data_IF_720011461119
#
_entry.id   IF_720011461119
#
_cell.length_a   1.000
_cell.length_b   1.000
_cell.length_c   1.000
_cell.angle_alpha   90.00
_cell.angle_beta   90.00
_cell.angle_gamma   90.00
#
_symmetry.space_group_name_H-M   'P 1'
#
loop_
_entity.id
_entity.type
_entity.pdbx_description
1 polymer ?
#
# COMPACT_ATOMS: atom_id res chain seq x y z
N UNK A 1 25.89 -1.86 2.38
CA UNK A 1 24.77 -0.77 1.74
C UNK A 1 24.35 -0.70 0.46
N UNK A 2 22.93 -1.82 1.05
CA UNK A 2 22.32 -1.38 -0.40
C UNK A 2 21.86 -0.02 -0.87
N UNK A 3 21.89 0.06 -2.51
CA UNK A 3 21.48 1.01 -3.31
C UNK A 3 20.17 1.30 -2.40
N UNK A 4 19.80 2.63 -2.08
CA UNK A 4 18.31 2.79 -2.03
C UNK A 4 17.60 3.17 -3.46
N UNK A 5 16.90 2.69 -3.86
CA UNK A 5 16.09 2.68 -5.04
C UNK A 5 15.51 4.29 -5.26
N UNK A 6 16.40 5.25 -5.62
CA UNK A 6 15.80 6.90 -6.21
C UNK A 6 15.10 7.05 -6.76
N UNK A 7 15.25 6.16 -7.53
CA UNK A 7 14.17 6.59 -8.58
C UNK A 7 12.84 6.24 -8.20
N UNK A 8 12.92 4.83 -7.66
CA UNK A 8 11.53 4.80 -7.40
C UNK A 8 10.78 5.93 -5.72
N UNK A 9 11.63 6.20 -5.42
CA UNK A 9 11.16 7.12 -4.30
C UNK A 9 10.72 8.43 -4.82
N UNK A 10 11.93 8.53 -5.78
CA UNK A 10 11.45 10.26 -6.83
C UNK A 10 9.92 9.98 -7.61
N UNK A 11 9.29 8.60 -7.91
CA UNK A 11 8.20 8.50 -8.61
C UNK A 11 7.05 8.53 -7.00
N UNK A 12 7.45 8.18 -6.14
CA UNK A 12 6.73 8.21 -5.21
C UNK A 12 6.34 9.60 -5.05
N UNK A 13 7.12 10.18 -4.77
CA UNK A 13 7.42 12.01 -4.35
C UNK A 13 6.49 12.89 -5.83
N UNK A 14 6.53 12.33 -6.91
CA UNK A 14 6.28 12.91 -7.95
C UNK A 14 4.51 12.78 -7.61
N UNK A 15 3.81 11.39 -7.78
CA UNK A 15 3.07 10.98 -6.98
C UNK A 15 1.95 12.02 -6.22
N UNK A 16 2.70 11.81 -5.12
CA UNK A 16 2.34 12.86 -3.92
C UNK A 16 2.27 14.04 -4.11
N UNK A 17 2.89 14.61 -4.58
CA UNK A 17 2.41 16.05 -5.51
C UNK A 17 1.75 16.12 -6.29
N UNK A 18 1.41 15.11 -7.04
CA UNK A 18 -0.01 15.23 -7.80
C UNK A 18 -0.93 15.38 -6.90
N UNK A 19 -1.39 13.83 -6.02
CA UNK A 19 -2.47 14.27 -5.05
C UNK A 19 -2.19 15.57 -4.38
N UNK A 20 -1.49 16.07 -3.63
CA UNK A 20 -1.43 17.09 -3.08
C UNK A 20 -2.05 18.56 -3.80
N UNK A 21 -2.09 18.79 -5.30
CA UNK A 21 -2.46 19.41 -6.04
C UNK A 21 -3.83 19.09 -6.49
N UNK A 22 -4.06 18.18 -6.80
CA UNK A 22 -5.73 18.06 -7.14
C UNK A 22 -6.77 18.45 -5.57
N UNK A 23 -6.00 18.52 -4.53
CA UNK A 23 -6.71 18.53 -3.23
C UNK A 23 -6.89 20.17 -2.97
N UNK A 24 -5.45 20.68 -3.61
CA UNK A 24 -5.37 22.36 -3.44
C UNK A 24 -5.49 23.21 -4.65
N UNK A 25 -5.87 22.35 -5.89
CA UNK A 25 -6.32 23.31 -6.83
C UNK A 25 -7.84 23.55 -7.04
N UNK A 26 -7.42 25.14 -7.26
CA UNK A 26 -9.16 25.77 -7.24
C UNK A 26 -10.23 25.02 -8.25
N UNK A 27 -11.40 24.91 -8.15
CA UNK A 27 -12.40 24.53 -8.55
C UNK A 27 -12.45 25.22 -10.17
N UNK A 28 -11.64 25.90 -10.45
CA UNK A 28 -11.96 26.49 -11.75
C UNK A 28 -10.84 26.12 -12.72
N UNK A 29 -9.87 25.78 -12.24
CA UNK A 29 -9.09 24.75 -12.99
C UNK A 29 -9.19 23.72 -13.64
N UNK A 30 -9.05 23.29 -14.91
CA UNK A 30 -8.85 22.02 -15.82
C UNK A 30 -8.74 20.62 -14.70
N UNK A 31 -9.30 19.86 -14.02
CA UNK A 31 -8.83 18.67 -13.72
C UNK A 31 -8.40 17.55 -15.01
N UNK A 32 -7.01 17.88 -15.40
CA UNK A 32 -6.66 17.12 -16.67
C UNK A 32 -6.37 15.55 -16.48
N UNK A 33 -6.45 15.53 -15.16
CA UNK A 33 -6.14 13.75 -15.17
C UNK A 33 -6.98 13.31 -14.15
N UNK A 34 -7.36 11.66 -13.91
CA UNK A 34 -7.98 11.28 -13.22
C UNK A 34 -7.36 11.38 -11.58
N UNK A 35 -7.58 11.74 -10.57
CA UNK A 35 -6.50 11.99 -9.60
C UNK A 35 -5.81 10.28 -9.06
N UNK A 36 -7.35 9.14 -8.47
CA UNK A 36 -7.15 8.28 -8.51
C UNK A 36 -5.82 7.36 -9.11
N UNK A 37 -5.44 7.85 -10.14
CA UNK A 37 -4.29 7.15 -11.01
C UNK A 37 -3.47 7.12 -10.15
N UNK A 38 -2.90 8.80 -9.94
CA UNK A 38 -2.06 8.85 -8.52
C UNK A 38 -1.68 8.31 -7.49
N UNK A 39 -3.42 7.92 -6.67
CA UNK A 39 -3.17 7.81 -5.42
C UNK A 39 -2.57 6.66 -5.79
N UNK A 40 -4.01 5.36 -6.43
CA UNK A 40 -3.05 4.08 -6.92
C UNK A 40 -1.87 3.89 -7.11
N UNK A 41 -1.10 4.95 -7.70
CA UNK A 41 0.26 4.44 -8.56
C UNK A 41 1.20 4.71 -7.14
N UNK A 42 0.96 6.02 -6.19
CA UNK A 42 1.64 5.95 -4.86
C UNK A 42 1.43 4.71 -4.12
N UNK A 43 0.37 4.04 -4.25
CA UNK A 43 0.01 2.86 -3.20
C UNK A 43 0.64 2.00 -3.52
N UNK A 44 0.77 1.86 -5.32
CA UNK A 44 1.75 0.16 -5.76
C UNK A 44 2.83 0.10 -5.38
N UNK A 45 3.52 1.75 -5.98
CA UNK A 45 4.83 1.56 -5.40
C UNK A 45 5.30 1.00 -3.93
N UNK A 46 4.56 1.87 -3.70
CA UNK A 46 4.66 1.54 -1.77
C UNK A 46 4.48 0.30 -1.23
N UNK A 47 3.60 -0.37 -1.93
CA UNK A 47 3.37 -1.83 -1.91
C UNK A 47 4.24 -2.61 -1.80
N UNK A 48 5.13 -2.45 -3.37
CA UNK A 48 6.63 -2.75 -3.96
C UNK A 48 7.57 -2.87 -2.89
N UNK A 49 7.78 -1.69 -2.68
CA UNK A 49 9.16 -1.31 -1.90
C UNK A 49 8.70 -1.76 -0.71
N UNK A 50 8.00 -2.18 0.51
CA UNK A 50 7.81 -2.35 1.33
C UNK A 50 7.79 -4.32 0.98
N UNK A 51 7.20 -4.69 0.37
CA UNK A 51 7.24 -6.33 0.36
C UNK A 51 8.86 -6.52 -0.06
N UNK A 52 9.57 -6.16 -1.20
CA UNK A 52 11.02 -5.71 -1.36
C UNK A 52 12.02 -6.02 -0.05
N UNK A 53 11.19 -4.83 0.86
CA UNK A 53 12.62 -4.71 2.15
C UNK A 53 12.40 -5.89 3.23
N UNK A 54 10.81 -6.32 2.72
CA UNK A 54 10.45 -7.38 4.08
C UNK A 54 11.27 -8.86 3.49
N UNK A 55 11.00 -9.63 1.93
CA UNK A 55 11.68 -10.02 1.54
C UNK A 55 13.26 -10.30 1.36
N UNK A 56 13.85 -9.28 1.32
CA UNK A 56 15.05 -8.98 1.93
C UNK A 56 15.66 -9.66 3.30
N UNK A 57 14.81 -8.79 3.84
CA UNK A 57 14.46 -9.66 5.73
C UNK A 57 14.52 -10.97 6.05
N UNK A 58 13.68 -10.89 5.49
CA UNK A 58 13.46 -12.95 5.21
C UNK A 58 14.85 -13.48 4.88
N UNK A 59 15.61 -13.28 3.62
CA UNK A 59 16.58 -13.78 3.10
C UNK A 59 17.78 -14.05 4.08
N UNK A 60 17.99 -12.64 4.69
CA UNK A 60 19.26 -12.60 5.51
C UNK A 60 18.85 -13.25 7.19
N UNK A 61 17.71 -13.33 7.50
CA UNK A 61 17.32 -13.82 8.61
C UNK A 61 17.36 -15.61 8.66
N UNK A 62 16.93 -15.83 7.12
CA UNK A 62 17.21 -17.52 6.94
C UNK A 62 18.24 -17.65 6.75
N UNK A 63 19.04 -16.82 6.11
CA UNK A 63 20.91 -17.15 6.30
C UNK A 63 21.36 -17.54 7.36
N UNK A 64 20.83 -16.72 8.60
CA UNK A 64 21.65 -17.06 10.02
C UNK A 64 21.10 -18.01 11.38
N UNK A 65 20.31 -18.51 10.77
CA UNK A 65 19.84 -20.23 11.44
C UNK A 65 19.53 -20.10 12.63
N UNK A 66 19.18 -18.29 13.39
CA UNK A 66 18.43 -18.45 14.38
C UNK A 66 17.38 -18.00 14.45
N UNK A 67 16.24 -17.15 15.58
CA UNK A 67 15.24 -16.99 15.55
C UNK A 67 15.34 -15.99 15.74
N UNK A 68 15.07 -15.17 14.30
CA UNK A 68 15.46 -13.51 13.90
C UNK A 68 14.07 -12.71 13.85
N UNK A 69 12.79 -13.62 13.69
CA UNK A 69 11.53 -12.72 13.07
C UNK A 69 11.41 -11.72 14.31
N UNK A 70 11.24 -12.33 15.32
CA UNK A 70 10.15 -11.50 16.15
C UNK A 70 11.48 -10.27 16.66
N UNK A 71 12.52 -10.22 16.69
CA UNK A 71 13.48 -9.36 16.72
C UNK A 71 13.46 -8.34 15.65
N UNK A 72 13.31 -8.99 14.43
CA UNK A 72 13.26 -8.31 13.01
C UNK A 72 11.95 -7.27 13.03
N UNK A 73 11.03 -7.90 13.26
CA UNK A 73 9.84 -7.67 13.56
C UNK A 73 9.60 -6.26 14.59
N UNK A 74 9.95 -6.11 15.86
CA UNK A 74 9.83 -4.98 16.67
C UNK A 74 11.10 -4.33 16.31
N UNK A 75 12.34 -4.01 15.52
CA UNK A 75 13.16 -2.74 14.82
C UNK A 75 12.36 -2.60 13.46
N UNK A 76 11.31 -3.57 12.39
CA UNK A 76 10.89 -3.16 11.53
C UNK A 76 9.83 -1.67 12.30
N UNK A 77 8.52 -2.53 12.57
CA UNK A 77 7.67 -1.54 13.32
C UNK A 77 8.34 -0.29 14.11
N UNK A 78 9.18 -0.26 14.84
CA UNK A 78 10.10 0.83 15.56
C UNK A 78 10.47 1.54 14.85
N UNK A 79 11.26 1.22 13.47
CA UNK A 79 12.14 2.46 12.80
C UNK A 79 10.78 2.73 11.76
N UNK A 80 9.93 1.96 11.23
CA UNK A 80 8.78 2.60 10.48
C UNK A 80 7.76 3.01 11.02
N UNK A 81 7.03 2.41 11.94
CA UNK A 81 6.20 3.28 12.76
C UNK A 81 6.59 4.42 13.15
N UNK A 82 7.77 4.53 14.21
CA UNK A 82 7.23 5.84 14.50
C UNK A 82 7.74 6.96 13.08
N UNK A 83 7.85 6.86 11.48
CA UNK A 83 7.84 7.61 10.65
C UNK A 83 6.94 8.29 10.34
N UNK A 84 5.70 6.96 10.55
CA UNK A 84 4.39 7.41 9.80
C UNK A 84 3.87 7.64 10.93
N UNK A 85 3.78 7.66 12.30
CA UNK A 85 2.58 7.66 13.00
C UNK A 85 2.98 8.42 13.71
N UNK A 86 4.02 9.41 13.71
CA UNK A 86 4.21 11.06 14.45
C UNK A 86 3.64 11.53 13.69
N UNK A 87 4.03 11.72 12.47
CA UNK A 87 3.18 13.05 11.79
C UNK A 87 1.69 12.51 12.11
N UNK A 88 1.24 11.20 11.43
CA UNK A 88 -0.24 10.89 11.54
C UNK A 88 -1.02 11.54 12.87
N UNK A 89 -0.30 11.15 14.23
CA UNK A 89 -0.88 11.55 15.44
C UNK A 89 -0.86 13.01 15.31
N UNK A 90 0.06 13.56 14.85
CA UNK A 90 0.37 14.75 15.10
C UNK A 90 -0.85 15.89 14.02
N UNK A 91 -1.24 14.88 13.30
CA UNK A 91 -2.26 15.86 12.38
C UNK A 91 -3.72 15.65 12.56
N UNK A 92 -4.02 14.45 13.59
CA UNK A 92 -5.34 13.84 14.07
C UNK A 92 -4.75 14.96 15.24
N UNK A 93 -4.07 15.40 16.22
CA UNK A 93 -4.12 16.27 17.07
C UNK A 93 -4.65 17.62 16.79
N UNK A 94 -3.51 18.50 15.42
CA UNK A 94 -3.82 19.47 15.29
C UNK A 94 -5.01 19.95 14.38
N UNK A 95 -5.86 18.96 13.66
CA UNK A 95 -7.39 18.59 13.34
C UNK A 95 -8.28 18.70 14.48
N UNK A 96 -8.46 17.88 15.72
CA UNK A 96 -9.26 18.17 16.62
C UNK A 96 -8.82 19.23 17.49
N UNK A 97 -7.93 20.30 17.25
CA UNK A 97 -7.45 21.15 17.93
C UNK A 97 -7.81 22.46 17.23
N UNK A 98 -8.31 22.44 15.75
CA UNK A 98 -8.65 23.65 15.06
C UNK A 98 -9.84 22.85 14.66
N UNK A 99 -10.88 22.27 15.25
CA UNK A 99 -12.23 21.87 14.96
C UNK A 99 -12.48 21.30 13.97
N UNK A 100 -12.13 20.57 13.24
CA UNK A 100 -11.87 19.67 11.51
C UNK A 100 -13.37 19.20 11.92
N UNK A 101 -13.93 19.61 10.78
CA UNK A 101 -15.31 18.58 10.61
C UNK A 101 -15.09 17.06 11.01
N UNK A 102 -15.73 16.34 11.29
CA UNK A 102 -16.03 15.28 11.70
C UNK A 102 -15.06 14.54 12.63
N UNK A 103 -13.79 15.38 13.13
CA UNK A 103 -12.72 14.79 13.72
C UNK A 103 -13.15 14.52 15.42
N UNK A 104 -14.42 15.23 15.91
CA UNK A 104 -14.57 14.19 17.37
C UNK A 104 -15.83 13.21 17.67
N UNK A 105 -16.44 13.53 15.96
CA UNK A 105 -17.58 12.30 16.09
C UNK A 105 -16.74 11.06 15.40
N UNK A 106 -15.77 10.94 14.78
CA UNK A 106 -14.74 9.99 14.43
C UNK A 106 -13.50 9.58 14.90
N UNK A 107 -13.17 10.08 15.97
CA UNK A 107 -12.32 10.57 16.83
C UNK A 107 -11.54 8.44 17.30
N UNK A 108 -12.19 8.04 17.40
CA UNK A 108 -11.98 6.39 17.58
C UNK A 108 -11.30 5.59 16.33
N UNK A 109 -12.26 5.95 15.13
CA UNK A 109 -11.70 5.54 14.03
C UNK A 109 -10.90 5.82 12.89
N UNK A 110 -10.62 7.19 13.73
CA UNK A 110 -8.99 8.07 13.58
C UNK A 110 -8.04 7.36 14.35
N UNK A 111 -8.04 7.05 15.92
CA UNK A 111 -7.01 6.54 16.86
C UNK A 111 -6.67 5.48 16.40
N UNK A 112 -7.59 4.37 15.85
CA UNK A 112 -7.29 2.39 15.55
C UNK A 112 -6.86 2.88 14.25
N UNK A 113 -6.47 3.67 13.04
CA UNK A 113 -6.39 3.76 11.71
C UNK A 113 -7.50 3.16 11.35
N UNK A 114 -8.55 3.21 11.72
CA UNK A 114 -10.26 2.47 10.88
C UNK A 114 -10.73 3.46 10.05
N UNK A 115 -10.41 4.42 9.69
CA UNK A 115 -10.97 5.20 8.76
C UNK A 115 -11.91 5.22 7.96
N UNK A 116 -11.44 4.05 6.96
CA UNK A 116 -11.33 2.91 5.49
C UNK A 116 -12.87 2.43 5.77
N UNK A 117 -13.04 2.39 6.96
CA UNK A 117 -14.07 0.92 7.20
C UNK A 117 -15.21 1.80 8.08
N UNK A 118 -14.93 3.25 8.40
CA UNK A 118 -16.18 4.31 8.99
C UNK A 118 -16.47 4.83 7.86
N UNK A 119 -15.88 5.03 6.20
CA UNK A 119 -16.54 5.64 5.78
C UNK A 119 -16.71 4.30 4.36
N UNK A 120 -16.44 3.51 4.50
CA UNK A 120 -17.45 2.67 3.90
C UNK A 120 -18.53 2.00 4.34
N UNK A 121 -18.84 2.47 5.82
CA UNK A 121 -20.07 2.33 6.83
C UNK A 121 -21.14 3.29 5.99
N UNK A 122 -20.48 4.50 6.17
CA UNK A 122 -20.53 5.84 6.40
C UNK A 122 -21.64 6.44 5.06
N UNK A 123 -20.85 6.02 4.11
CA UNK A 123 -21.46 5.77 2.38
C UNK A 123 -20.93 7.60 1.97
N UNK A 124 -20.72 7.82 2.83
CA UNK A 124 -20.03 9.30 2.38
C UNK A 124 -18.40 9.94 2.88
N UNK A 125 -17.92 11.23 2.23
CA UNK A 125 -16.88 11.71 2.69
C UNK A 125 -16.83 12.42 3.83
N UNK A 126 -16.10 12.27 5.04
CA UNK A 126 -16.17 13.27 5.83
C UNK A 126 -15.59 14.22 5.69
N UNK A 127 -15.93 15.42 5.73
CA UNK A 127 -15.32 16.84 4.95
C UNK A 127 -14.12 17.24 5.45
N UNK A 128 -14.02 16.72 7.11
CA UNK A 128 -12.27 16.90 7.44
C UNK A 128 -11.30 15.98 7.60
N UNK A 129 -11.62 15.03 7.63
CA UNK A 129 -11.07 13.91 8.01
C UNK A 129 -10.72 12.85 6.71
N UNK A 130 -11.48 13.12 6.00
CA UNK A 130 -11.72 11.53 4.66
C UNK A 130 -10.48 11.82 4.56
N UNK A 131 -9.08 12.31 3.84
CA UNK A 131 -7.48 11.61 3.62
C UNK A 131 -6.87 10.75 4.71
N UNK A 132 -7.01 10.90 5.71
CA UNK A 132 -7.12 9.60 6.87
C UNK A 132 -7.35 7.84 6.15
N UNK A 133 -8.52 7.76 5.36
CA UNK A 133 -8.80 6.63 4.70
C UNK A 133 -7.39 6.00 4.38
N UNK A 134 -6.83 6.60 3.22
CA UNK A 134 -5.56 6.31 2.35
C UNK A 134 -4.14 5.41 3.28
N UNK A 135 -4.01 6.30 4.08
CA UNK A 135 -3.06 6.39 5.25
C UNK A 135 -3.38 5.50 6.61
N UNK A 136 -4.41 4.76 6.69
CA UNK A 136 -5.37 3.79 7.63
C UNK A 136 -4.97 2.58 6.58
N UNK A 137 -5.40 2.23 5.55
CA UNK A 137 -5.07 1.12 4.94
C UNK A 137 -3.28 1.20 4.77
N UNK A 138 -2.24 2.16 4.47
CA UNK A 138 -1.28 1.48 4.90
C UNK A 138 -0.31 1.08 5.84
N UNK A 139 -1.12 1.73 7.17
CA UNK A 139 -0.76 1.52 8.67
C UNK A 139 -1.11 -0.37 8.52
N UNK A 140 -2.67 -0.69 8.45
CA UNK A 140 -3.00 -1.83 8.27
C UNK A 140 -1.79 -3.33 7.61
N UNK A 141 -1.78 -2.38 6.39
CA UNK A 141 -0.84 -3.56 5.62
C UNK A 141 0.66 -3.30 6.07
N UNK A 142 1.16 -2.09 6.94
CA UNK A 142 2.50 -2.16 7.26
C UNK A 142 2.48 -3.41 8.74
N UNK A 143 1.22 -3.51 9.51
CA UNK A 143 0.68 -4.11 10.28
C UNK A 143 0.92 -5.58 9.68
N UNK A 144 0.10 -6.05 8.88
CA UNK A 144 -0.25 -7.41 8.30
C UNK A 144 0.98 -7.53 7.68
N UNK A 145 1.15 -7.47 6.77
CA UNK A 145 1.97 -7.54 5.54
C UNK A 145 3.56 -8.65 6.31
N UNK A 146 4.27 -7.76 7.43
CA UNK A 146 5.42 -8.77 8.15
C UNK A 146 5.07 -10.33 8.16
N UNK A 147 4.07 -10.05 8.91
CA UNK A 147 3.50 -11.60 9.68
C UNK A 147 3.10 -12.31 8.53
N UNK A 148 2.38 -11.65 7.24
CA UNK A 148 2.14 -12.70 5.77
C UNK A 148 3.63 -12.70 5.37
N UNK A 149 5.09 -12.37 5.30
CA UNK A 149 5.62 -12.50 4.29
C UNK A 149 7.04 -13.51 5.44
N UNK A 150 6.88 -13.29 6.90
CA UNK A 150 7.79 -13.90 7.57
C UNK A 150 7.49 -15.11 8.07
N UNK A 151 6.35 -15.58 8.48
CA UNK A 151 5.28 -16.68 8.56
C UNK A 151 4.87 -17.61 8.19
N UNK A 152 4.77 -17.33 6.98
CA UNK A 152 4.14 -17.95 5.65
C UNK A 152 5.29 -18.92 5.12
N UNK A 153 5.57 -19.74 4.58
CA UNK A 153 6.03 -20.77 3.58
C UNK A 153 6.29 -19.81 2.51
N UNK A 154 7.25 -20.15 1.28
CA UNK A 154 7.75 -19.39 0.56
C UNK A 154 6.34 -19.45 -1.07
N UNK A 155 6.08 -20.87 -0.66
CA UNK A 155 4.75 -21.53 -1.95
C UNK A 155 3.86 -20.81 -1.39
N UNK A 156 2.95 -20.75 -0.15
CA UNK A 156 2.19 -20.40 0.05
C UNK A 156 1.69 -18.86 -0.11
N UNK A 157 3.24 -18.11 -0.28
CA UNK A 157 3.10 -16.24 -0.47
C UNK A 157 2.72 -16.51 -1.59
N UNK A 158 2.58 -17.26 -2.63
CA UNK A 158 2.49 -17.11 -4.02
C UNK A 158 0.76 -17.18 -3.90
N UNK A 159 0.21 -17.85 -3.03
CA UNK A 159 -1.27 -17.90 -2.96
C UNK A 159 -1.90 -16.97 -2.01
N UNK A 160 -1.21 -16.95 -0.91
CA UNK A 160 -1.80 -15.19 -0.31
C UNK A 160 -1.86 -14.53 -0.93
N UNK A 161 -0.74 -13.60 -1.78
CA UNK A 161 -0.64 -12.60 -2.83
C UNK A 161 -1.22 -12.54 -3.36
N UNK A 162 -2.15 -14.01 -4.47
CA UNK A 162 -2.33 -13.90 -5.44
C UNK A 162 -4.19 -13.92 -4.70
N UNK A 163 -4.70 -14.36 -3.51
CA UNK A 163 -5.90 -14.12 -3.04
C UNK A 163 -6.05 -12.80 -2.52
N UNK A 164 -5.17 -12.26 -1.87
CA UNK A 164 -4.60 -10.72 -1.70
C UNK A 164 -5.36 -9.97 -2.83
N UNK A 165 -4.96 -10.07 -3.92
CA UNK A 165 -4.75 -9.26 -5.55
C UNK A 165 -6.06 -9.42 -5.55
N UNK A 166 -6.90 -10.65 -5.39
CA UNK A 166 -8.44 -11.20 -5.98
C UNK A 166 -9.49 -10.41 -5.25
N UNK A 167 -9.16 -9.63 -4.18
CA UNK A 167 -10.12 -9.48 -3.03
C UNK A 167 -10.98 -7.88 -3.58
N UNK A 168 -9.91 -7.13 -4.77
CA UNK A 168 -10.75 -6.33 -5.34
C UNK A 168 -11.35 -6.45 -6.30
N UNK A 169 -11.11 -7.35 -7.60
CA UNK A 169 -12.45 -7.99 -8.56
C UNK A 169 -13.10 -8.69 -7.92
N UNK A 170 -12.76 -9.20 -7.05
CA UNK A 170 -13.93 -9.79 -6.22
C UNK A 170 -14.92 -8.80 -5.49
N UNK A 171 -14.36 -7.99 -4.49
CA UNK A 171 -15.16 -6.97 -4.42
C UNK A 171 -16.15 -5.86 -5.32
N UNK A 172 -15.64 -5.98 -5.95
CA UNK A 172 -16.36 -5.20 -7.66
C UNK A 172 -17.38 -6.20 -8.13
N UNK A 173 -17.49 -7.60 -8.48
CA UNK A 173 -18.31 -8.31 -8.95
C UNK A 173 -19.28 -8.84 -7.77
N UNK A 174 -19.00 -8.60 -6.21
CA UNK A 174 -20.12 -9.01 -4.89
C UNK A 174 -20.72 -7.53 -4.54
N UNK A 175 -20.54 -6.70 -5.50
CA UNK A 175 -21.24 -5.49 -5.06
C UNK A 175 -21.95 -4.85 -4.49
N UNK A 176 -23.43 -5.32 -5.09
CA UNK A 176 -24.56 -5.33 -4.71
C UNK A 176 -24.76 -6.20 -3.57
N UNK A 177 -24.46 -7.27 -3.21
CA UNK A 177 -24.49 -8.14 -1.79
C UNK A 177 -24.01 -7.23 -1.05
N UNK A 178 -22.57 -6.89 -0.40
CA UNK A 178 -21.82 -6.20 -0.14
C UNK A 178 -21.76 -4.72 0.33
N UNK A 179 -22.82 -3.75 -0.40
CA UNK A 179 -23.74 -2.56 -0.45
C UNK A 179 -24.56 -2.74 0.43
N UNK A 180 -25.29 -3.94 0.92
CA UNK A 180 -26.10 -4.17 2.10
C UNK A 180 -25.55 -3.80 3.63
N UNK A 181 -24.22 -4.35 3.52
CA UNK A 181 -23.16 -4.39 5.10
C UNK A 181 -22.63 -2.76 4.75
N UNK A 182 -22.17 -2.56 3.38
CA UNK A 182 -21.18 -1.38 3.73
C UNK A 182 -21.76 -0.48 2.33
N UNK A 183 -21.99 0.65 2.68
CA UNK A 183 -22.27 1.64 1.32
C UNK A 183 -21.41 1.63 0.72
N UNK A 184 -20.11 1.80 0.67
CA UNK A 184 -18.90 1.62 -0.30
C UNK A 184 -17.45 0.61 -0.13
N UNK A 185 -17.56 -0.61 -0.63
CA UNK A 185 -16.88 -1.97 -0.38
C UNK A 185 -15.61 -1.82 -0.96
N UNK A 186 -15.46 -0.88 -1.47
CA UNK A 186 -14.21 -0.68 -2.26
C UNK A 186 -12.82 0.18 -1.55
N UNK A 187 -13.56 0.69 -0.59
CA UNK A 187 -12.61 1.59 0.49
C UNK A 187 -12.08 0.39 1.67
N UNK A 188 -12.09 -0.86 1.51
CA UNK A 188 -12.11 -1.95 2.02
C UNK A 188 -10.64 -2.52 1.59
N UNK A 189 -10.57 -2.57 0.45
CA UNK A 189 -9.57 -3.46 -0.61
C UNK A 189 -8.15 -2.67 -0.58
N UNK A 190 -7.03 -3.53 -0.33
CA UNK A 190 -6.08 -3.33 -0.33
C UNK A 190 -5.44 -3.25 -1.41
N UNK A 191 -5.69 -3.81 -2.78
CA UNK A 191 -5.29 -4.24 -3.51
C UNK A 191 -4.40 -3.47 -4.22
N UNK A 192 -4.24 -2.54 -4.46
CA UNK A 192 -3.22 -1.40 -4.81
C UNK A 192 -1.86 -1.48 -4.66
N UNK A 193 -1.49 -1.88 -3.08
CA UNK A 193 -0.71 -2.24 -2.42
C UNK A 193 0.26 -4.05 -2.64
N UNK A 194 -0.68 -4.46 -3.61
CA UNK A 194 -0.10 -6.24 -3.62
C UNK A 194 0.26 -6.62 -5.12
N UNK A 195 -0.15 -5.82 -6.04
CA UNK A 195 -0.02 -6.09 -7.54
C UNK A 195 1.13 -6.76 -8.27
N UNK A 196 2.26 -4.85 -7.79
CA UNK A 196 3.40 -5.41 -8.38
C UNK A 196 4.38 -5.80 -7.78
N UNK A 197 4.05 -5.89 -6.02
CA UNK A 197 4.92 -7.39 -5.10
C UNK A 197 4.68 -8.67 -5.54
N UNK A 198 3.69 -9.06 -6.20
CA UNK A 198 2.74 -10.28 -6.66
C UNK A 198 3.54 -10.61 -8.44
N UNK A 199 3.52 -9.69 -9.41
CA UNK A 199 4.12 -9.85 -10.38
C UNK A 199 5.65 -10.09 -10.34
N UNK A 200 6.42 -9.18 -9.36
CA UNK A 200 7.41 -9.53 -8.85
C UNK A 200 8.06 -10.43 -8.51
N UNK A 201 7.63 -11.00 -7.42
CA UNK A 201 7.62 -12.62 -6.68
C UNK A 201 7.45 -13.59 -7.83
N UNK A 202 6.26 -13.67 -8.19
CA UNK A 202 5.66 -14.47 -9.79
C UNK A 202 7.01 -14.41 -10.60
N UNK A 203 7.64 -13.86 -10.92
CA UNK A 203 8.76 -13.02 -11.94
C UNK A 203 9.87 -13.92 -11.32
N UNK A 204 10.04 -13.58 -10.04
CA UNK A 204 11.53 -14.24 -9.30
C UNK A 204 11.33 -15.81 -9.41
N UNK A 205 10.05 -16.76 -8.97
CA UNK A 205 9.94 -18.18 -9.40
C UNK A 205 10.81 -18.62 -10.48
N UNK A 206 10.51 -17.77 -11.42
CA UNK A 206 11.00 -18.49 -12.93
C UNK A 206 12.39 -18.62 -13.09
N UNK A 207 13.19 -19.12 -13.47
CA UNK A 207 14.75 -19.46 -14.05
C UNK A 207 14.82 -18.43 -14.73
N UNK A 208 16.39 -17.41 -14.38
CA UNK A 208 16.60 -16.46 -15.25
C UNK A 208 16.74 -16.45 -16.76
N UNK A 209 16.61 -17.41 -17.41
CA UNK A 209 16.59 -17.90 -19.06
C UNK A 209 14.52 -17.78 -19.13
N UNK A 210 14.13 -17.70 -18.26
CA UNK A 210 12.30 -17.75 -18.70
C UNK A 210 11.89 -15.95 -18.17
N UNK A 211 12.65 -15.29 -17.86
CA UNK A 211 12.19 -13.87 -17.01
C UNK A 211 11.73 -13.08 -18.02
N UNK A 212 12.37 -13.12 -19.31
CA UNK A 212 12.16 -12.06 -20.20
C UNK A 212 11.24 -12.36 -21.49
N UNK A 213 10.19 -13.10 -21.09
CA UNK A 213 9.58 -14.05 -22.37
C UNK A 213 8.27 -13.35 -22.64
N UNK A 214 8.14 -11.79 -21.46
CA UNK A 214 6.88 -11.09 -21.43
C UNK A 214 7.77 -9.72 -21.72
N UNK A 215 7.81 -9.26 -22.28
CA UNK A 215 8.92 -8.08 -22.79
C UNK A 215 8.33 -7.51 -24.16
N UNK A 216 7.64 -6.68 -24.88
CA UNK A 216 7.73 -5.92 -26.31
C UNK A 216 8.87 -6.49 -26.92
N UNK A 217 8.81 -6.68 -27.93
CA UNK A 217 9.82 -6.81 -28.63
C UNK A 217 9.80 -5.30 -29.27
N UNK A 218 11.57 -4.73 -29.00
CA UNK A 218 11.82 -3.76 -29.34
C UNK A 218 13.23 -4.44 -29.66
N UNK A 219 13.37 -4.56 -30.92
CA UNK A 219 14.34 -4.52 -31.31
C UNK A 219 16.06 -5.17 -30.51
N UNK A 220 17.02 -5.74 -30.22
CA UNK A 220 18.36 -5.85 -30.36
C UNK A 220 18.76 -7.22 -30.96
N UNK A 221 19.21 -7.68 -31.85
CA UNK A 221 19.86 -9.08 -32.72
C UNK A 221 21.25 -9.38 -31.91
N UNK A 222 21.86 -10.26 -31.38
CA UNK A 222 22.68 -10.54 -30.83
C UNK A 222 24.14 -10.56 -30.94
N UNK A 223 24.88 -10.60 -30.24
CA UNK A 223 26.46 -10.97 -30.25
C UNK A 223 26.70 -12.10 -29.55
N UNK A 224 27.02 -12.90 -29.98
CA UNK A 224 27.83 -14.26 -29.53
C UNK A 224 29.36 -13.63 -30.05
N UNK A 225 29.95 -13.93 -29.49
CA UNK A 225 31.50 -14.53 -28.96
C UNK A 225 32.41 -13.94 -27.69
#
# INVERSE_FOLDING_TARGET
MTKRAIQLDGLRALSMMAICWDHWCPSNWPRIFPFEIFLFFFLVLTGYLITGSLLRERDRGEELAAPWKFQALKTYQLRRGLRILAPYYAAVALALILGAPDAWSGFLWYLFHLSNIHMAQLGDWPSGMNHFWSLAIQQQFYLIWPFVIWFLPRKQLVLAMGAFALIAPLSRMFHDDLSQWFAWPQLLTPMALIILPLADFLHSQFPVGCRWRIGICAGAQPFVC
#
